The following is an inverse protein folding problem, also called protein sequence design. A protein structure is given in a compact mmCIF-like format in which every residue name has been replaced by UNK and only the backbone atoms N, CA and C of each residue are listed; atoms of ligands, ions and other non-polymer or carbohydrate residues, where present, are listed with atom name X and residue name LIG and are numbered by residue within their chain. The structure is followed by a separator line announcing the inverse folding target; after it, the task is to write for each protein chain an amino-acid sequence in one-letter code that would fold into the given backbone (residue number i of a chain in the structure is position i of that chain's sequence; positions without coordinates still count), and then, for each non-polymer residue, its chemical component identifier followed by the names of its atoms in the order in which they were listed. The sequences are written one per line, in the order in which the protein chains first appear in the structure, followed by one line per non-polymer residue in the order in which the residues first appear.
data_IF_075350493793
#
_entry.id   IF_075350493793
#
_cell.length_a   1.000
_cell.length_b   1.000
_cell.length_c   1.000
_cell.angle_alpha   90.00
_cell.angle_beta   90.00
_cell.angle_gamma   90.00
#
_symmetry.space_group_name_H-M   'P 1'
#
loop_
_entity.id
_entity.type
_entity.pdbx_description
1 polymer ?
#
# COMPACT_ATOMS: atom_id res chain seq x y z
N UNK A 1 22.85 -2.89 -11.45
CA UNK A 1 23.37 -2.95 -9.99
C UNK A 1 25.54 -3.12 -9.74
N UNK A 2 26.27 -3.66 -10.87
CA UNK A 2 27.22 -3.61 -10.26
C UNK A 2 27.98 -2.54 -10.30
N UNK A 3 27.67 -1.60 -11.28
CA UNK A 3 28.51 -0.59 -11.12
C UNK A 3 28.26 0.33 -9.47
N UNK A 4 27.09 0.60 -9.18
CA UNK A 4 26.88 0.78 -8.02
C UNK A 4 27.75 0.11 -6.61
N UNK A 5 27.38 -1.42 -6.77
CA UNK A 5 28.18 -1.67 -5.47
C UNK A 5 29.48 -1.97 -5.93
N UNK A 6 30.47 -1.67 -7.01
CA UNK A 6 31.74 -1.58 -6.67
C UNK A 6 31.98 -0.03 -6.33
N UNK A 7 31.75 1.12 -6.55
CA UNK A 7 31.40 1.89 -5.91
C UNK A 7 31.20 2.49 -4.25
N UNK A 8 30.10 1.28 -4.05
CA UNK A 8 29.57 1.28 -2.59
C UNK A 8 30.81 0.43 -1.87
N UNK A 9 31.27 -0.58 -2.93
CA UNK A 9 32.57 -1.28 -1.68
C UNK A 9 33.85 -0.65 -1.93
N UNK A 10 34.25 0.40 -2.78
CA UNK A 10 35.43 1.05 -2.21
C UNK A 10 35.18 2.22 -1.61
N UNK A 11 33.82 2.31 -1.30
CA UNK A 11 33.57 3.67 -0.11
C UNK A 11 33.65 3.43 1.04
N UNK A 12 33.08 2.54 1.40
CA UNK A 12 32.85 1.70 2.84
C UNK A 12 34.31 1.38 2.89
N UNK A 13 35.45 0.70 2.14
CA UNK A 13 36.65 0.03 2.53
C UNK A 13 37.75 1.80 2.98
N UNK A 14 37.21 2.55 2.66
CA UNK A 14 38.14 4.01 2.24
C UNK A 14 37.45 4.47 4.10
N UNK A 15 35.98 3.98 3.96
CA UNK A 15 35.70 5.27 5.41
C UNK A 15 35.98 3.66 6.66
N UNK A 16 35.88 2.67 6.35
CA UNK A 16 36.65 1.75 7.44
C UNK A 16 38.34 2.08 7.39
N UNK A 17 38.96 2.62 6.62
CA UNK A 17 40.56 2.80 6.50
C UNK A 17 40.46 3.93 7.23
N UNK A 18 39.80 4.76 8.01
CA UNK A 18 40.14 5.65 9.05
C UNK A 18 39.58 7.33 8.21
N UNK A 19 39.39 7.50 6.80
CA UNK A 19 38.62 8.30 5.77
C UNK A 19 37.32 8.94 6.19
N UNK A 20 37.00 9.88 6.25
CA UNK A 20 35.75 10.74 6.40
C UNK A 20 34.57 10.28 5.11
N UNK A 21 33.52 10.11 5.30
CA UNK A 21 32.25 9.66 3.99
C UNK A 21 32.72 10.99 2.82
N UNK A 22 33.03 12.40 2.98
CA UNK A 22 33.53 13.34 2.39
C UNK A 22 34.54 12.61 1.53
N UNK A 23 35.46 12.81 2.15
CA UNK A 23 36.34 12.12 1.75
C UNK A 23 36.76 11.09 0.50
N UNK A 24 36.02 10.04 0.98
CA UNK A 24 35.95 9.07 0.43
C UNK A 24 34.99 9.06 -1.02
N UNK A 25 34.22 9.80 -0.78
CA UNK A 25 33.76 10.61 -2.38
C UNK A 25 34.36 10.94 -3.15
N UNK A 26 35.06 12.31 -2.03
CA UNK A 26 36.13 12.99 -3.37
C UNK A 26 37.16 11.72 -3.80
N UNK A 27 37.39 10.81 -3.45
CA UNK A 27 38.49 9.95 -3.89
C UNK A 27 38.06 9.02 -4.73
N UNK A 28 36.76 8.86 -4.89
CA UNK A 28 36.17 8.05 -5.84
C UNK A 28 35.12 8.48 -7.01
N UNK A 29 35.81 10.00 -6.92
CA UNK A 29 34.60 10.69 -8.20
C UNK A 29 35.70 10.43 -9.19
N UNK A 30 34.77 10.56 -10.49
CA UNK A 30 35.55 10.70 -12.14
C UNK A 30 36.40 8.99 -12.04
N UNK A 31 36.39 7.85 -10.67
CA UNK A 31 37.43 7.01 -11.12
C UNK A 31 36.43 5.86 -12.26
N UNK A 32 37.12 5.21 -13.03
CA UNK A 32 36.70 4.23 -14.03
C UNK A 32 36.25 2.98 -12.96
N UNK A 33 35.69 1.40 -13.55
CA UNK A 33 35.70 0.34 -13.08
C UNK A 33 36.68 -0.09 -12.66
N UNK A 34 37.67 0.06 -13.68
CA UNK A 34 39.29 -0.43 -13.45
C UNK A 34 39.77 0.22 -12.02
N UNK A 35 40.07 1.26 -12.16
CA UNK A 35 40.73 1.95 -11.08
C UNK A 35 40.11 1.86 -9.86
N UNK A 36 39.01 1.09 -9.74
CA UNK A 36 38.13 1.02 -8.62
C UNK A 36 38.54 -0.27 -8.52
N UNK A 37 38.37 -1.44 -9.29
CA UNK A 37 39.28 -2.49 -8.59
C UNK A 37 40.89 -2.42 -8.62
N UNK A 38 41.55 -1.38 -9.22
CA UNK A 38 42.64 -1.60 -8.54
C UNK A 38 43.00 -0.82 -7.33
N UNK A 39 42.11 -0.18 -6.96
CA UNK A 39 42.23 0.33 -5.68
C UNK A 39 41.84 -0.69 -4.28
N UNK A 40 40.60 -1.34 -4.45
CA UNK A 40 40.44 -2.39 -4.05
C UNK A 40 41.16 -3.78 -3.78
N UNK A 41 41.94 -4.03 -4.56
CA UNK A 41 43.39 -4.93 -5.12
C UNK A 41 44.45 -4.59 -3.90
N UNK A 42 45.18 -3.08 -4.65
CA UNK A 42 46.15 -2.48 -3.56
C UNK A 42 45.85 -2.33 -2.54
N UNK A 43 45.08 -1.44 -2.34
CA UNK A 43 45.17 -0.78 -1.01
C UNK A 43 44.43 -1.63 0.13
N UNK A 44 43.86 -2.58 -0.13
CA UNK A 44 42.85 -3.14 0.78
C UNK A 44 43.09 -4.88 0.10
N UNK A 45 43.73 -5.33 -0.65
CA UNK A 45 43.60 -6.77 -0.66
C UNK A 45 42.40 -7.69 -1.33
N UNK A 46 41.57 -6.91 -1.67
CA UNK A 46 40.19 -7.37 -1.83
C UNK A 46 39.96 -7.39 -3.59
N UNK A 47 39.62 -8.60 -4.26
CA UNK A 47 39.71 -8.59 -5.51
C UNK A 47 37.64 -8.67 -5.50
N UNK A 48 37.42 -7.63 -5.99
CA UNK A 48 36.04 -7.46 -6.09
C UNK A 48 35.33 -9.07 -6.98
N UNK A 49 36.10 -9.35 -8.27
CA UNK A 49 35.59 -11.00 -8.48
C UNK A 49 35.32 -11.80 -8.02
N UNK A 50 35.88 -11.67 -7.04
CA UNK A 50 35.90 -13.34 -5.73
C UNK A 50 34.69 -12.80 -4.86
N UNK A 51 33.63 -11.59 -5.20
CA UNK A 51 32.82 -11.27 -4.28
C UNK A 51 31.54 -12.57 -4.55
N UNK A 52 30.82 -12.62 -3.61
CA UNK A 52 29.63 -13.78 -4.14
C UNK A 52 28.19 -13.13 -5.51
N UNK A 53 28.65 -13.94 -6.26
CA UNK A 53 27.52 -13.48 -7.25
C UNK A 53 26.25 -12.42 -7.41
N UNK A 54 25.48 -12.71 -5.68
CA UNK A 54 24.40 -12.40 -5.54
C UNK A 54 24.75 -11.00 -5.26
N UNK A 55 25.83 -9.85 -4.81
CA UNK A 55 26.86 -9.24 -4.50
C UNK A 55 26.54 -8.45 -6.02
N UNK A 56 27.25 -8.90 -6.75
CA UNK A 56 27.61 -8.53 -8.06
C UNK A 56 26.63 -8.39 -9.06
N UNK A 57 25.61 -9.39 -9.11
CA UNK A 57 24.85 -9.77 -10.52
C UNK A 57 23.51 -9.09 -9.62
N UNK A 58 22.80 -9.74 -8.89
CA UNK A 58 21.44 -9.47 -8.26
C UNK A 58 21.18 -10.67 -7.85
N UNK A 59 19.49 -10.81 -7.80
CA UNK A 59 19.39 -11.94 -8.30
C UNK A 59 17.68 -11.70 -8.71
N UNK A 60 18.06 -13.18 -9.36
CA UNK A 60 17.08 -13.29 -10.28
C UNK A 60 15.79 -14.60 -9.69
N UNK A 61 14.36 -14.41 -10.22
CA UNK A 61 13.42 -15.12 -9.21
C UNK A 61 12.97 -15.59 -10.81
N UNK A 62 12.98 -16.75 -10.88
CA UNK A 62 11.66 -17.85 -12.29
C UNK A 62 11.61 -19.24 -12.43
N UNK A 63 10.35 -19.05 -12.45
CA UNK A 63 10.21 -20.86 -12.42
C UNK A 63 10.83 -21.99 -13.56
N UNK A 64 11.50 -22.59 -12.84
CA UNK A 64 12.38 -23.95 -13.20
C UNK A 64 11.79 -24.74 -13.28
N UNK A 65 11.93 -26.04 -14.22
CA UNK A 65 11.91 -26.97 -14.10
C UNK A 65 12.05 -28.13 -13.36
N UNK A 66 11.74 -28.43 -12.25
CA UNK A 66 12.52 -29.50 -11.39
C UNK A 66 12.11 -30.61 -11.74
N UNK A 67 13.08 -31.60 -11.92
CA UNK A 67 13.09 -33.14 -12.17
C UNK A 67 12.96 -33.86 -11.01
N UNK A 68 13.68 -33.40 -9.79
CA UNK A 68 13.50 -34.16 -8.26
C UNK A 68 12.37 -33.44 -7.41
N UNK A 69 11.88 -34.25 -6.59
CA UNK A 69 11.06 -33.92 -5.32
C UNK A 69 12.16 -33.38 -4.27
N UNK A 70 11.78 -32.58 -3.02
CA UNK A 70 12.38 -31.94 -1.97
C UNK A 70 13.27 -32.89 -1.60
N UNK A 71 13.66 -34.45 -1.38
CA UNK A 71 14.23 -35.03 -0.95
C UNK A 71 15.63 -35.53 -2.04
N UNK A 72 15.31 -34.90 -3.24
CA UNK A 72 16.35 -35.52 -4.08
C UNK A 72 16.09 -36.32 -5.15
N UNK A 73 14.86 -37.07 -4.97
CA UNK A 73 14.06 -38.17 -5.55
C UNK A 73 13.55 -37.82 -7.55
N UNK A 74 14.19 -38.54 -8.12
CA UNK A 74 13.42 -38.02 -9.25
C UNK A 74 12.04 -38.06 -9.39
N UNK A 75 11.16 -37.08 -9.81
CA UNK A 75 9.74 -37.17 -10.14
C UNK A 75 9.44 -37.41 -11.31
N UNK A 76 8.35 -38.03 -11.45
CA UNK A 76 7.59 -38.34 -12.97
C UNK A 76 7.08 -37.38 -13.96
N UNK A 77 6.24 -36.64 -13.25
CA UNK A 77 5.68 -35.70 -13.94
C UNK A 77 6.97 -34.15 -13.58
N UNK A 78 6.94 -33.29 -14.63
CA UNK A 78 7.79 -31.90 -14.42
C UNK A 78 6.98 -30.88 -13.64
N UNK A 79 7.70 -30.34 -12.75
CA UNK A 79 6.83 -29.39 -12.33
C UNK A 79 7.64 -28.16 -12.04
N UNK A 80 7.11 -26.65 -12.56
CA UNK A 80 7.50 -25.92 -12.23
C UNK A 80 7.95 -25.07 -10.60
N UNK A 81 8.79 -24.85 -10.39
CA UNK A 81 9.40 -24.24 -8.90
C UNK A 81 9.61 -22.76 -9.52
N UNK A 82 9.45 -22.35 -7.76
CA UNK A 82 10.25 -21.21 -7.74
C UNK A 82 11.73 -21.14 -7.76
N UNK A 83 12.70 -20.94 -8.84
CA UNK A 83 13.85 -20.52 -7.96
C UNK A 83 14.45 -19.52 -8.37
N UNK A 84 15.52 -19.14 -7.30
CA UNK A 84 16.17 -17.80 -7.01
C UNK A 84 17.76 -18.28 -7.23
N UNK A 85 18.32 -17.87 -8.38
CA UNK A 85 19.69 -17.67 -9.06
C UNK A 85 19.97 -16.26 -9.38
N UNK A 86 21.26 -16.23 -8.94
CA UNK A 86 22.39 -14.85 -9.43
C UNK A 86 23.19 -15.25 -10.31
N UNK A 87 22.77 -15.12 -11.84
CA UNK A 87 23.13 -15.34 -12.81
C UNK A 87 23.42 -13.79 -13.57
N UNK A 88 24.07 -14.21 -14.42
CA UNK A 88 24.15 -12.56 -15.02
C UNK A 88 23.37 -12.83 -16.18
N UNK A 89 22.63 -11.42 -16.04
CA UNK A 89 21.03 -11.29 -17.21
C UNK A 89 21.88 -10.19 -18.36
N UNK A 90 22.73 -10.10 -18.37
CA UNK A 90 23.31 -8.94 -19.05
C UNK A 90 23.81 -9.84 -20.62
N UNK A 91 24.35 -11.10 -20.31
CA UNK A 91 25.01 -12.19 -21.13
C UNK A 91 24.01 -12.61 -21.79
N UNK A 92 24.11 -13.27 -22.86
CA UNK A 92 22.57 -14.40 -23.47
C UNK A 92 22.85 -15.63 -23.05
N UNK A 93 23.66 -16.33 -22.12
CA UNK A 93 23.68 -17.76 -21.57
C UNK A 93 22.27 -18.09 -20.90
N UNK A 94 22.06 -16.76 -19.81
CA UNK A 94 20.60 -17.08 -19.24
C UNK A 94 19.50 -17.08 -20.38
N UNK A 95 19.57 -15.94 -20.88
CA UNK A 95 18.58 -16.34 -22.18
C UNK A 95 18.36 -17.20 -22.93
N UNK A 96 19.30 -17.84 -23.42
CA UNK A 96 19.58 -19.25 -24.35
C UNK A 96 19.19 -20.54 -23.36
N UNK A 97 19.71 -20.29 -22.35
CA UNK A 97 19.46 -21.71 -21.18
C UNK A 97 17.83 -21.35 -20.93
N UNK A 98 17.31 -20.79 -20.75
CA UNK A 98 15.91 -20.31 -20.33
C UNK A 98 14.68 -19.66 -21.20
N UNK A 99 15.31 -20.09 -22.55
CA UNK A 99 13.84 -19.79 -23.42
C UNK A 99 12.95 -19.61 -23.40
N UNK A 100 12.34 -20.66 -22.37
CA UNK A 100 10.73 -20.80 -22.14
C UNK A 100 10.18 -19.97 -21.31
N UNK A 101 11.14 -19.09 -20.62
CA UNK A 101 10.84 -18.06 -19.85
C UNK A 101 9.81 -17.08 -20.84
N UNK A 102 10.38 -16.81 -21.78
CA UNK A 102 9.38 -15.82 -22.55
C UNK A 102 8.68 -16.62 -23.69
N UNK A 103 8.26 -17.52 -23.74
CA UNK A 103 7.54 -18.43 -24.67
C UNK A 103 7.69 -18.36 -25.96
N UNK A 104 7.01 -18.05 -26.74
CA UNK A 104 7.00 -17.04 -28.14
C UNK A 104 7.58 -16.42 -28.46
N UNK A 105 8.15 -15.23 -27.61
CA UNK A 105 8.90 -14.18 -27.80
C UNK A 105 10.17 -14.15 -27.78
N UNK A 106 10.85 -15.83 -27.77
CA UNK A 106 12.23 -16.27 -27.72
C UNK A 106 12.92 -16.09 -28.70
N UNK A 107 12.03 -16.18 -30.23
CA UNK A 107 12.93 -16.13 -31.55
C UNK A 107 13.27 -14.83 -31.64
N UNK A 108 12.73 -13.52 -30.47
CA UNK A 108 13.32 -12.22 -31.11
C UNK A 108 14.35 -11.95 -30.16
N UNK A 109 14.89 -12.60 -29.70
CA UNK A 109 16.28 -12.79 -28.79
C UNK A 109 17.33 -12.31 -29.40
N UNK A 110 17.78 -13.34 -30.71
CA UNK A 110 18.84 -13.51 -31.43
C UNK A 110 18.97 -12.39 -32.36
N UNK A 111 18.23 -11.25 -32.41
CA UNK A 111 18.64 -10.22 -33.02
C UNK A 111 19.26 -8.73 -32.56
N UNK A 112 19.47 -8.64 -31.23
CA UNK A 112 19.82 -7.76 -30.32
C UNK A 112 21.29 -7.55 -30.10
N UNK A 113 22.25 -6.89 -30.75
CA UNK A 113 22.91 -6.19 -30.48
C UNK A 113 24.10 -5.86 -28.94
N UNK A 114 25.56 -6.43 -29.36
CA UNK A 114 26.61 -6.16 -28.37
C UNK A 114 26.66 -4.87 -28.65
N UNK A 115 26.05 -3.67 -28.11
CA UNK A 115 26.08 -2.31 -27.46
C UNK A 115 26.30 -2.31 -26.32
N UNK A 116 27.58 -1.89 -25.79
CA UNK A 116 28.24 -1.55 -24.28
C UNK A 116 27.39 -0.45 -23.72
N UNK A 117 26.15 0.37 -24.17
CA UNK A 117 25.36 1.15 -23.67
C UNK A 117 23.78 0.94 -23.81
N UNK A 118 23.36 -0.49 -24.19
CA UNK A 118 22.27 -0.38 -25.34
C UNK A 118 20.76 -0.76 -24.19
N UNK A 119 20.57 -0.20 -22.83
CA UNK A 119 19.87 -0.55 -22.55
C UNK A 119 18.90 0.84 -21.92
N UNK A 120 19.70 2.29 -21.75
CA UNK A 120 18.93 3.21 -21.63
C UNK A 120 17.77 3.76 -22.00
N UNK A 121 17.61 3.28 -23.71
CA UNK A 121 16.33 3.53 -24.27
C UNK A 121 15.00 2.94 -23.49
N UNK A 122 15.03 1.87 -22.94
CA UNK A 122 13.94 1.43 -21.60
C UNK A 122 12.90 2.39 -21.29
N UNK A 123 14.01 3.32 -20.80
CA UNK A 123 13.50 4.72 -19.66
C UNK A 123 12.54 5.63 -20.47
N UNK A 124 12.72 5.50 -21.87
CA UNK A 124 11.93 5.96 -22.55
C UNK A 124 9.66 5.54 -22.53
N UNK A 125 10.11 4.34 -22.24
CA UNK A 125 8.58 3.92 -22.14
C UNK A 125 8.18 4.60 -21.33
N UNK A 126 9.39 4.77 -20.09
CA UNK A 126 8.50 5.39 -18.32
C UNK A 126 7.24 5.99 -18.98
N UNK A 127 5.88 5.67 -19.18
CA UNK A 127 4.59 6.90 -18.64
C UNK A 127 4.53 7.24 -17.24
N UNK A 128 4.79 8.65 -17.35
CA UNK A 128 5.18 9.46 -16.18
C UNK A 128 3.73 10.38 -16.20
N UNK A 129 2.54 9.67 -15.24
CA UNK A 129 1.38 10.65 -15.69
C UNK A 129 1.48 11.09 -14.16
N UNK A 130 1.36 12.86 -14.28
CA UNK A 130 1.55 13.73 -12.97
C UNK A 130 -0.17 14.01 -13.46
N UNK A 131 -0.28 14.54 -11.51
CA UNK A 131 -1.80 14.62 -11.36
C UNK A 131 -2.23 16.44 -11.19
N UNK A 132 -3.23 17.09 -12.30
CA UNK A 132 -3.54 18.42 -12.62
C UNK A 132 -2.95 19.43 -10.98
N UNK A 133 -2.45 20.43 -11.22
CA UNK A 133 -1.81 20.62 -10.17
C UNK A 133 -3.07 22.07 -10.04
N UNK A 134 -2.90 22.62 -8.72
CA UNK A 134 -4.09 23.39 -7.92
C UNK A 134 -5.82 22.76 -7.79
N UNK A 135 -5.73 20.90 -7.77
CA UNK A 135 -6.34 20.48 -7.56
C UNK A 135 -6.39 19.69 -5.79
N UNK A 136 -7.61 19.59 -5.69
CA UNK A 136 -7.22 18.63 -3.74
C UNK A 136 -7.64 17.79 -4.64
N UNK A 137 -6.50 16.33 -4.09
CA UNK A 137 -6.14 15.33 -4.70
C UNK A 137 -6.95 14.21 -3.10
N UNK A 138 -7.76 13.24 -4.05
CA UNK A 138 -8.34 12.22 -2.94
C UNK A 138 -7.48 11.20 -3.67
N UNK A 139 -7.05 10.52 -2.32
CA UNK A 139 -6.61 9.24 -2.73
C UNK A 139 -7.30 8.40 -1.39
N UNK A 140 -7.97 7.04 -2.55
CA UNK A 140 -9.32 6.18 -1.53
C UNK A 140 -8.31 4.62 -1.71
N UNK A 141 -8.17 4.10 -0.33
CA UNK A 141 -7.57 3.15 0.07
C UNK A 141 -8.70 1.86 0.40
N UNK A 142 -8.80 0.86 -0.57
CA UNK A 142 -9.84 -0.49 0.14
C UNK A 142 -9.10 -1.47 0.09
N UNK A 143 -9.37 -2.18 0.81
CA UNK A 143 -9.34 -3.69 1.01
C UNK A 143 -9.54 -4.76 0.18
N UNK A 144 -8.89 -5.02 -0.85
CA UNK A 144 -8.96 -6.28 -1.31
C UNK A 144 -9.51 -7.47 -0.65
N UNK A 145 -10.47 -8.35 -1.91
CA UNK A 145 -10.74 -9.53 -0.81
C UNK A 145 -11.24 -9.43 -0.06
N UNK A 146 -11.93 -8.65 0.73
CA UNK A 146 -12.03 -8.41 2.25
C UNK A 146 -13.47 -9.38 2.94
N UNK A 147 -13.74 -9.37 2.33
CA UNK A 147 -15.18 -10.68 2.76
C UNK A 147 -14.34 -12.06 3.47
N UNK A 148 -13.15 -12.81 1.80
CA UNK A 148 -12.26 -13.53 2.31
C UNK A 148 -11.47 -13.19 3.84
N UNK A 149 -10.64 -12.18 4.01
CA UNK A 149 -9.78 -11.35 5.10
C UNK A 149 -10.97 -11.50 6.17
N UNK A 150 -11.83 -10.89 5.99
CA UNK A 150 -12.84 -10.97 7.17
C UNK A 150 -12.92 -12.90 7.85
N UNK A 151 -13.52 -13.54 7.47
CA UNK A 151 -13.65 -14.90 7.42
C UNK A 151 -12.81 -15.63 7.72
N UNK A 152 -11.61 -15.87 7.51
CA UNK A 152 -10.34 -16.48 7.77
C UNK A 152 -10.06 -15.76 9.11
N UNK A 153 -9.91 -14.36 9.41
CA UNK A 153 -9.43 -13.27 10.83
C UNK A 153 -10.70 -13.69 11.62
N UNK A 154 -11.81 -14.14 11.59
CA UNK A 154 -13.16 -14.35 12.59
C UNK A 154 -13.74 -13.19 12.91
N UNK A 155 -13.67 -12.20 11.66
CA UNK A 155 -14.57 -11.00 12.39
C UNK A 155 -15.90 -10.99 12.52
N UNK A 156 -16.09 -9.87 13.45
CA UNK A 156 -17.45 -9.71 13.69
C UNK A 156 -17.99 -9.23 12.85
N UNK A 157 -19.60 -9.84 12.91
CA UNK A 157 -20.59 -9.25 11.57
C UNK A 157 -21.81 -8.88 12.28
N UNK A 158 -22.28 -7.88 11.98
CA UNK A 158 -22.16 -7.19 10.58
C UNK A 158 -20.86 -6.11 10.43
N UNK A 159 -20.21 -5.86 12.24
CA UNK A 159 -19.20 -4.71 12.31
C UNK A 159 -18.51 -5.36 12.99
N UNK A 160 -16.65 -4.87 12.88
CA UNK A 160 -15.99 -5.48 13.75
C UNK A 160 -15.29 -4.22 14.19
N UNK A 161 -15.69 -4.16 15.72
CA UNK A 161 -15.23 -2.65 16.16
C UNK A 161 -13.33 -3.03 16.42
N UNK A 162 -12.93 -3.45 16.35
CA UNK A 162 -11.40 -4.06 16.68
C UNK A 162 -11.10 -3.77 15.30
N UNK A 163 -11.47 -3.99 14.24
CA UNK A 163 -11.40 -3.98 12.60
C UNK A 163 -11.21 -2.32 12.29
N UNK A 164 -12.07 -1.91 12.61
CA UNK A 164 -12.53 -0.27 12.57
C UNK A 164 -11.26 0.33 13.41
N UNK A 165 -11.25 0.05 14.54
CA UNK A 165 -10.26 0.97 15.09
C UNK A 165 -8.66 0.85 14.93
N UNK A 166 -8.69 -0.20 14.06
CA UNK A 166 -7.30 -0.57 13.56
C UNK A 166 -7.36 0.07 12.34
N UNK A 167 -8.35 0.17 11.90
CA UNK A 167 -8.23 1.14 10.60
C UNK A 167 -7.72 2.59 10.70
N UNK A 168 -8.64 3.17 11.66
CA UNK A 168 -8.70 4.31 11.91
C UNK A 168 -7.13 4.96 12.57
N UNK A 169 -6.68 3.46 13.33
CA UNK A 169 -4.77 3.70 14.20
C UNK A 169 -4.43 4.12 12.40
N UNK A 170 -4.26 3.55 11.31
CA UNK A 170 -3.53 3.37 10.22
C UNK A 170 -3.69 4.67 9.27
N UNK A 171 -5.04 5.44 9.51
CA UNK A 171 -5.05 6.82 8.92
C UNK A 171 -4.73 7.79 9.58
N UNK A 172 -4.86 7.34 11.24
CA UNK A 172 -3.80 8.23 12.51
C UNK A 172 -2.47 8.31 11.80
N UNK A 173 -1.80 7.46 11.61
CA UNK A 173 -0.39 7.22 10.92
C UNK A 173 -0.20 7.92 9.70
N UNK A 174 -0.98 7.19 8.86
CA UNK A 174 -0.99 8.21 7.19
C UNK A 174 -1.19 9.21 6.94
N UNK A 175 -1.78 10.03 8.37
CA UNK A 175 -2.31 11.59 8.22
C UNK A 175 -0.20 11.91 8.85
N UNK A 176 0.46 11.38 10.14
CA UNK A 176 1.60 11.59 10.46
C UNK A 176 2.59 11.58 9.52
N UNK A 177 2.56 10.27 8.91
CA UNK A 177 3.49 9.93 7.94
C UNK A 177 3.60 11.08 6.73
N UNK A 178 2.13 11.72 6.26
CA UNK A 178 2.19 12.18 4.98
C UNK A 178 1.32 13.90 5.00
N UNK A 179 2.37 14.67 5.35
CA UNK A 179 1.74 15.79 6.79
C UNK A 179 0.86 16.91 5.55
N UNK A 180 0.95 16.76 4.55
CA UNK A 180 -0.53 17.13 3.19
C UNK A 180 -1.51 16.56 3.22
N UNK A 181 -1.73 15.57 4.03
CA UNK A 181 -3.18 14.59 4.24
C UNK A 181 -3.94 15.61 5.20
N UNK A 182 -4.91 16.65 4.62
CA UNK A 182 -5.64 17.36 5.76
C UNK A 182 -7.20 16.71 6.07
N UNK A 183 -7.72 15.83 6.01
CA UNK A 183 -8.43 15.34 6.39
C UNK A 183 -8.85 13.95 5.41
N UNK A 184 -9.06 12.59 6.57
CA UNK A 184 -9.26 11.15 6.19
C UNK A 184 -10.78 10.65 6.66
N UNK A 185 -11.50 10.10 5.60
CA UNK A 185 -12.88 9.58 5.89
C UNK A 185 -12.55 7.94 5.55
N UNK A 186 -12.92 7.28 6.83
CA UNK A 186 -13.19 5.68 6.47
C UNK A 186 -14.37 5.56 7.04
N UNK A 187 -14.68 3.90 6.76
CA UNK A 187 -15.77 3.07 7.16
C UNK A 187 -15.56 1.75 6.38
N UNK A 188 -15.66 0.62 6.58
CA UNK A 188 -16.19 -0.78 6.39
C UNK A 188 -14.52 -0.68 6.15
N UNK A 189 -14.23 -1.50 4.56
CA UNK A 189 -12.66 -2.01 4.57
C UNK A 189 -12.25 -0.73 4.01
N UNK A 190 -12.56 0.68 3.82
CA UNK A 190 -11.81 1.74 3.13
C UNK A 190 -11.37 2.75 4.14
N UNK A 191 -10.76 3.51 3.19
CA UNK A 191 -10.47 5.14 3.63
C UNK A 191 -9.88 6.11 2.62
N UNK A 192 -10.56 7.26 2.43
CA UNK A 192 -10.25 8.49 1.80
C UNK A 192 -9.56 9.21 2.59
N UNK A 193 -8.63 9.88 1.90
CA UNK A 193 -7.44 10.38 2.83
C UNK A 193 -7.69 11.95 1.65
N UNK A 194 -7.72 13.14 1.97
CA UNK A 194 -7.92 14.12 0.94
C UNK A 194 -6.81 15.29 1.39
N UNK A 195 -5.54 15.65 0.51
CA UNK A 195 -4.51 15.77 0.29
C UNK A 195 -5.00 17.53 -0.01
N UNK A 196 -4.06 18.39 0.76
CA UNK A 196 -4.43 20.10 0.61
C UNK A 196 -3.63 20.33 -1.38
N UNK A 197 -4.28 21.23 -1.57
CA UNK A 197 -4.46 21.58 -2.97
C UNK A 197 -2.81 22.00 -3.65
N UNK A 198 -2.51 22.35 -2.62
CA UNK A 198 -1.24 22.55 -2.97
C UNK A 198 0.17 21.53 -2.77
N UNK A 199 -0.40 20.54 -3.01
CA UNK A 199 0.62 19.00 -2.29
C UNK A 199 1.40 18.92 -3.47
N UNK A 200 2.98 19.18 -3.32
CA UNK A 200 3.69 18.51 -4.55
C UNK A 200 4.05 17.43 -4.05
N UNK A 201 3.73 16.22 -3.53
CA UNK A 201 3.94 14.98 -2.90
C UNK A 201 4.04 14.51 -4.56
N UNK A 202 6.23 13.96 -3.91
CA UNK A 202 5.98 13.04 -5.22
C UNK A 202 6.03 13.81 -6.64
N UNK A 203 6.13 15.39 -6.76
CA UNK A 203 5.89 15.98 -8.22
C UNK A 203 4.40 15.80 -8.76
N UNK A 204 3.57 15.01 -8.42
CA UNK A 204 2.03 14.69 -8.10
C UNK A 204 2.41 13.27 -9.02
N UNK A 205 3.59 12.50 -9.19
CA UNK A 205 3.16 11.39 -10.15
C UNK A 205 2.49 10.57 -9.40
N UNK A 206 1.58 9.86 -10.02
CA UNK A 206 0.60 9.28 -9.50
C UNK A 206 0.95 8.05 -8.91
N UNK A 207 1.49 7.01 -9.47
CA UNK A 207 2.38 5.99 -9.66
C UNK A 207 3.15 5.68 -8.15
N UNK A 208 3.77 7.42 -7.80
CA UNK A 208 4.02 7.14 -6.95
C UNK A 208 3.39 7.27 -5.53
N UNK A 209 2.61 8.24 -5.73
CA UNK A 209 1.33 8.43 -4.47
C UNK A 209 0.60 7.09 -4.53
N UNK A 210 0.37 6.44 -5.21
CA UNK A 210 -0.48 5.59 -5.06
C UNK A 210 0.34 4.06 -4.51
N UNK A 211 1.83 4.16 -5.16
CA UNK A 211 2.39 2.98 -4.67
C UNK A 211 2.88 3.39 -3.00
N UNK A 212 3.10 4.47 -2.69
CA UNK A 212 3.47 4.88 -1.38
C UNK A 212 2.43 4.76 -0.05
N UNK A 213 1.18 5.51 -1.02
CA UNK A 213 0.26 5.46 -0.03
C UNK A 213 -0.02 3.67 0.41
N UNK A 214 -0.22 2.94 -1.01
CA UNK A 214 -0.87 1.66 -0.39
C UNK A 214 0.21 0.84 0.16
N UNK A 215 1.59 0.78 0.06
CA UNK A 215 2.32 0.35 1.08
C UNK A 215 2.36 0.93 2.85
N UNK A 216 2.80 1.96 2.69
CA UNK A 216 2.41 2.80 4.06
C UNK A 216 1.32 2.18 4.77
N UNK A 217 0.27 2.00 4.16
CA UNK A 217 -0.99 2.07 4.98
C UNK A 217 -1.22 0.44 5.32
N UNK A 218 -1.07 -0.87 4.12
CA UNK A 218 -0.45 -1.98 4.54
C UNK A 218 0.19 -2.39 5.59
N UNK A 219 1.84 -1.90 6.10
CA UNK A 219 2.63 -1.70 6.68
C UNK A 219 1.89 -1.16 8.11
N UNK A 220 1.74 0.04 8.21
CA UNK A 220 0.82 0.31 9.56
C UNK A 220 -0.17 -0.70 9.78
N UNK A 221 -0.99 -1.48 9.04
CA UNK A 221 -2.06 -2.34 9.11
C UNK A 221 -1.54 -3.51 10.12
N UNK A 222 -0.27 -4.16 9.54
CA UNK A 222 0.49 -5.36 9.89
C UNK A 222 1.17 -5.03 10.90
N UNK A 223 2.07 -4.41 11.17
CA UNK A 223 2.94 -3.48 12.19
C UNK A 223 1.40 -3.34 13.70
N UNK A 224 0.26 -2.70 13.35
CA UNK A 224 -0.28 -2.42 14.79
C UNK A 224 -1.15 -3.58 14.34
N UNK A 225 -1.61 -4.45 13.82
CA UNK A 225 -2.08 -5.80 14.26
C UNK A 225 -2.09 -6.12 15.45
N UNK A 226 -0.98 -6.70 15.98
CA UNK A 226 -0.66 -7.36 17.70
C UNK A 226 -1.77 -6.61 18.67
N UNK A 227 -1.46 -5.27 18.35
CA UNK A 227 -1.82 -3.83 19.44
C UNK A 227 -3.42 -4.43 19.35
N UNK A 228 -4.00 -4.63 18.22
CA UNK A 228 -5.69 -4.66 18.53
C UNK A 228 -5.83 -6.23 18.31
N UNK A 229 -5.40 -7.17 17.90
CA UNK A 229 -5.77 -8.50 17.98
C UNK A 229 -4.46 -9.48 18.68
N UNK A 230 -3.99 -9.36 19.78
CA UNK A 230 -3.50 -9.62 20.35
C UNK A 230 -3.73 -11.36 20.25
N UNK A 231 -4.50 -12.02 20.37
CA UNK A 231 -4.84 -13.54 20.49
C UNK A 231 -5.13 -13.97 19.05
N UNK A 232 -5.01 -12.92 17.63
CA UNK A 232 -5.27 -13.48 16.53
C UNK A 232 -3.95 -13.09 16.01
N UNK A 233 -3.59 -14.16 14.74
CA UNK A 233 -2.51 -14.12 14.45
C UNK A 233 -2.74 -13.71 12.86
N UNK A 234 -1.69 -12.64 12.29
CA UNK A 234 -2.11 -12.24 10.78
C UNK A 234 -1.84 -13.38 9.82
N UNK A 235 -2.61 -14.27 9.23
CA UNK A 235 -2.45 -15.41 9.01
C UNK A 235 -1.95 -14.94 6.67
N UNK A 236 -2.53 -14.19 6.82
CA UNK A 236 -2.15 -13.47 5.08
C UNK A 236 -2.38 -11.96 5.36
N UNK A 237 -1.05 -11.41 4.63
CA UNK A 237 -0.77 -10.29 4.21
C UNK A 237 -2.25 -9.32 3.89
N UNK A 238 -2.68 -8.40 4.62
CA UNK A 238 -3.65 -7.23 3.94
C UNK A 238 -3.31 -6.98 2.14
N UNK A 239 -4.07 -7.22 1.36
CA UNK A 239 -4.13 -6.38 0.27
C UNK A 239 -4.89 -5.10 0.30
N UNK A 240 -4.40 -4.05 -0.39
CA UNK A 240 -4.88 -2.55 -0.50
C UNK A 240 -4.79 -2.07 -1.97
N UNK A 241 -5.72 -1.61 -2.59
CA UNK A 241 -6.09 -1.33 -3.88
C UNK A 241 -6.43 0.60 -3.69
N UNK A 242 -5.48 1.04 -4.40
CA UNK A 242 -5.60 3.20 -4.09
C UNK A 242 -5.85 3.59 -5.30
N UNK A 243 -6.73 4.44 -5.15
CA UNK A 243 -6.94 5.14 -6.06
C UNK A 243 -7.19 6.51 -6.10
N UNK A 244 -6.87 7.09 -7.15
CA UNK A 244 -6.46 8.74 -6.95
C UNK A 244 -7.17 9.75 -7.86
N UNK A 245 -8.03 10.20 -7.38
CA UNK A 245 -9.16 11.66 -7.94
C UNK A 245 -9.06 13.13 -7.72
N UNK A 246 -8.92 14.07 -8.31
CA UNK A 246 -8.62 15.12 -8.26
C UNK A 246 -10.00 16.22 -8.38
N UNK A 247 -10.58 17.05 -7.74
CA UNK A 247 -11.38 17.98 -7.93
C UNK A 247 -10.77 19.31 -7.48
N UNK A 248 -11.29 20.22 -8.45
CA UNK A 248 -10.90 21.57 -8.51
C UNK A 248 -11.48 22.42 -7.72
N UNK A 249 -12.50 22.01 -6.50
CA UNK A 249 -12.84 22.75 -5.95
C UNK A 249 -13.27 22.72 -4.22
N UNK A 250 -13.00 22.97 -3.29
CA UNK A 250 -13.47 22.49 -1.82
C UNK A 250 -14.38 21.64 -1.29
N UNK A 251 -15.72 22.78 -1.97
CA UNK A 251 -17.17 22.10 -2.23
C UNK A 251 -17.09 20.52 -3.08
N UNK A 252 -16.49 20.57 -3.87
CA UNK A 252 -17.24 19.18 -4.21
C UNK A 252 -16.25 17.93 -4.10
N UNK A 253 -15.05 18.37 -2.75
CA UNK A 253 -14.86 17.34 -2.01
C UNK A 253 -15.45 17.55 -0.75
N UNK A 254 -16.50 18.07 -0.21
CA UNK A 254 -17.40 18.39 0.63
C UNK A 254 -18.24 17.53 0.26
N UNK A 255 -19.19 17.72 -1.16
CA UNK A 255 -20.05 16.67 -1.69
C UNK A 255 -19.62 14.98 -1.81
N UNK A 256 -18.35 14.97 -2.54
CA UNK A 256 -17.66 13.41 -2.38
C UNK A 256 -17.59 13.25 -0.98
N UNK A 257 -16.75 13.52 0.20
CA UNK A 257 -17.31 12.81 1.58
C UNK A 257 -18.43 12.64 1.89
N UNK A 258 -19.75 13.24 1.46
CA UNK A 258 -21.15 13.61 2.15
C UNK A 258 -21.65 12.74 1.22
N UNK A 259 -21.14 12.28 0.33
CA UNK A 259 -21.63 10.75 -0.78
C UNK A 259 -21.24 9.31 0.05
N UNK A 260 -19.99 9.40 0.66
CA UNK A 260 -19.13 8.88 1.13
C UNK A 260 -19.61 8.29 2.44
N UNK A 261 -20.50 9.12 3.37
CA UNK A 261 -21.04 8.94 4.53
C UNK A 261 -21.95 8.34 4.32
N UNK A 262 -22.50 8.88 3.31
CA UNK A 262 -24.61 8.38 2.88
C UNK A 262 -24.50 6.83 2.57
N UNK A 263 -23.28 6.57 1.50
CA UNK A 263 -23.56 5.01 1.34
C UNK A 263 -22.63 3.89 2.55
N UNK A 264 -22.18 5.01 3.29
CA UNK A 264 -21.48 4.17 4.64
C UNK A 264 -22.90 4.09 5.12
N UNK A 265 -23.80 4.81 5.54
CA UNK A 265 -25.00 4.97 6.57
C UNK A 265 -25.76 3.66 5.87
N UNK A 266 -26.15 3.65 4.70
CA UNK A 266 -26.92 2.60 3.83
C UNK A 266 -26.71 1.57 3.62
N UNK A 267 -25.47 1.25 3.39
CA UNK A 267 -24.44 -0.29 3.59
C UNK A 267 -24.58 -0.67 5.03
N UNK A 268 -24.53 -0.31 5.99
CA UNK A 268 -24.77 -0.51 7.62
C UNK A 268 -25.53 -1.08 7.75
N UNK A 269 -26.78 -0.23 7.76
CA UNK A 269 -28.27 -0.62 7.68
C UNK A 269 -28.92 -1.86 7.31
N UNK A 270 -28.23 -1.82 5.35
CA UNK A 270 -28.51 -3.34 5.21
C UNK A 270 -27.71 -4.21 5.36
N UNK A 271 -26.38 -4.11 5.88
CA UNK A 271 -25.57 -5.03 6.09
C UNK A 271 -25.96 -5.71 8.02
N UNK A 272 -26.59 -5.03 8.59
CA UNK A 272 -27.23 -4.93 10.26
C UNK A 272 -28.41 -5.90 10.09
N UNK A 273 -29.35 -5.57 9.05
CA UNK A 273 -30.25 -6.46 8.71
C UNK A 273 -29.91 -7.59 8.23
N UNK A 274 -29.06 -7.89 7.48
CA UNK A 274 -28.75 -9.04 6.57
C UNK A 274 -28.22 -9.83 8.14
N UNK A 275 -27.70 -9.39 8.72
CA UNK A 275 -26.63 -10.18 9.73
C UNK A 275 -27.47 -10.52 10.94
N UNK A 276 -28.83 -9.76 11.09
CA UNK A 276 -29.60 -9.99 11.85
C UNK A 276 -30.60 -11.03 11.68
N UNK A 277 -30.68 -11.07 10.28
CA UNK A 277 -31.64 -12.04 9.49
C UNK A 277 -30.92 -13.36 9.26
N UNK A 278 -29.74 -13.49 9.00
CA UNK A 278 -29.06 -14.91 9.14
C UNK A 278 -28.68 -15.33 10.49
N UNK A 279 -28.19 -14.74 11.44
CA UNK A 279 -28.58 -15.05 12.99
C UNK A 279 -29.51 -15.47 13.66
N UNK A 280 -30.91 -15.32 13.20
CA UNK A 280 -32.14 -15.75 13.37
C UNK A 280 -32.06 -16.81 12.69
N UNK A 281 -31.35 -17.60 12.26
CA UNK A 281 -31.84 -18.91 11.31
C UNK A 281 -32.33 -18.66 9.86
N UNK A 282 -32.27 -17.90 9.34
CA UNK A 282 -32.38 -17.53 8.15
C UNK A 282 -31.47 -18.03 7.09
N UNK A 283 -31.56 -18.76 5.69
CA UNK A 283 -30.58 -18.48 5.06
C UNK A 283 -29.90 -17.70 4.25
N UNK A 284 -28.57 -17.60 3.80
CA UNK A 284 -28.24 -16.13 3.34
C UNK A 284 -28.58 -15.56 1.69
N UNK A 285 -29.11 -16.80 1.07
CA UNK A 285 -30.29 -16.24 -0.16
C UNK A 285 -31.86 -15.79 0.37
N UNK A 286 -31.82 -16.41 1.52
CA UNK A 286 -33.33 -15.55 1.75
C UNK A 286 -33.40 -14.55 2.46
N UNK A 287 -32.10 -14.23 3.54
CA UNK A 287 -31.98 -12.49 3.46
C UNK A 287 -31.29 -11.72 2.61
N UNK A 288 -30.71 -12.18 1.85
CA UNK A 288 -31.11 -11.40 0.62
C UNK A 288 -32.32 -11.01 -0.30
N UNK A 289 -32.87 -12.57 -0.63
CA UNK A 289 -34.72 -11.86 -0.87
C UNK A 289 -35.09 -11.07 0.29
N UNK A 290 -35.09 -11.02 1.22
CA UNK A 290 -36.49 -10.40 2.03
C UNK A 290 -35.73 -8.91 2.23
N UNK A 291 -34.35 -8.40 1.95
CA UNK A 291 -34.23 -7.07 1.78
C UNK A 291 -34.01 -6.44 0.78
N UNK A 292 -34.26 -7.27 -0.72
CA UNK A 292 -34.27 -7.07 -1.76
C UNK A 292 -35.63 -5.51 -2.10
N UNK A 293 -35.23 -4.60 -2.60
CA UNK A 293 -35.60 -3.58 -3.01
C UNK A 293 -36.64 -2.82 -1.97
N UNK A 294 -36.24 -3.11 -0.13
CA UNK A 294 -36.50 -2.23 0.49
C UNK A 294 -35.98 -0.89 0.98
N UNK A 295 -36.98 -0.43 1.16
CA UNK A 295 -36.06 0.99 1.63
C UNK A 295 -35.59 1.31 3.09
N UNK A 296 -34.89 2.13 3.09
CA UNK A 296 -34.54 2.61 4.60
C UNK A 296 -35.47 2.32 5.83
N UNK A 297 -36.79 2.96 5.33
CA UNK A 297 -37.94 2.64 6.94
C UNK A 297 -37.86 1.40 6.42
N UNK A 298 -38.18 0.66 5.93
CA UNK A 298 -38.98 -1.08 6.05
C UNK A 298 -37.63 -1.63 6.38
N UNK A 299 -36.17 -1.63 6.48
CA UNK A 299 -35.00 -2.04 6.68
C UNK A 299 -35.19 -1.15 8.50
N UNK A 300 -35.37 -0.39 9.08
CA UNK A 300 -35.81 0.16 10.38
C UNK A 300 -37.15 -0.72 10.91
N UNK A 301 -37.88 -0.56 10.51
CA UNK A 301 -39.09 -1.46 11.22
C UNK A 301 -38.53 -2.84 11.38
N UNK A 302 -37.85 -3.75 10.37
CA UNK A 302 -37.76 -4.74 10.03
C UNK A 302 -36.80 -4.92 11.54
N UNK A 303 -35.74 -3.68 12.25
CA UNK A 303 -34.66 -4.35 12.82
C UNK A 303 -35.92 -4.54 14.08
N UNK A 304 -36.54 -3.41 14.17
CA UNK A 304 -37.79 -3.01 15.48
C UNK A 304 -38.48 -4.06 15.67
N UNK A 305 -39.32 -4.26 14.68
CA UNK A 305 -40.12 -5.49 15.18
C UNK A 305 -40.18 -6.30 15.01
N UNK A 306 -38.85 -7.30 14.17
CA UNK A 306 -37.86 -8.69 13.93
C UNK A 306 -37.35 -8.96 15.14
N UNK A 307 -36.26 -8.33 15.83
CA UNK A 307 -35.31 -7.73 17.03
C UNK A 307 -34.98 -6.93 18.15
N UNK A 308 -36.37 -6.45 17.98
CA UNK A 308 -36.83 -5.28 19.32
C UNK A 308 -35.24 -4.49 19.08
N UNK A 309 -34.82 -3.96 17.69
CA UNK A 309 -33.38 -3.60 17.62
C UNK A 309 -33.84 -2.11 17.08
N UNK A 310 -33.68 -0.92 17.85
CA UNK A 310 -33.18 0.20 17.27
C UNK A 310 -31.80 0.97 16.36
N UNK A 311 -32.23 0.58 14.95
CA UNK A 311 -30.68 1.17 14.85
C UNK A 311 -29.56 2.40 15.07
N UNK A 312 -30.83 3.65 15.62
CA UNK A 312 -30.48 4.92 15.80
C UNK A 312 -29.39 4.33 16.91
N UNK A 313 -29.41 3.76 17.96
CA UNK A 313 -28.30 3.11 19.12
C UNK A 313 -27.73 2.40 18.78
N UNK A 314 -27.09 1.94 17.51
CA UNK A 314 -25.74 1.39 17.06
C UNK A 314 -25.06 2.56 17.32
N UNK A 315 -23.42 2.08 17.62
CA UNK A 315 -22.33 2.74 17.56
C UNK A 315 -22.02 3.85 16.58
N UNK A 316 -21.77 5.22 16.71
CA UNK A 316 -21.81 6.13 16.00
C UNK A 316 -20.61 5.74 14.84
N UNK A 317 -19.73 4.88 15.01
CA UNK A 317 -18.38 4.66 14.37
C UNK A 317 -19.10 3.54 13.77
N UNK A 318 -20.64 2.99 13.64
CA UNK A 318 -20.67 1.41 12.17
C UNK A 318 -21.74 2.63 11.56
N UNK A 319 -22.45 3.59 12.11
CA UNK A 319 -23.29 4.51 11.06
C UNK A 319 -23.11 5.77 10.54
N UNK A 320 -22.30 6.07 10.99
CA UNK A 320 -21.97 7.38 10.56
C UNK A 320 -19.52 7.05 10.00
N UNK A 321 -18.99 6.33 10.38
CA UNK A 321 -18.06 6.19 9.64
C UNK A 321 -17.00 6.88 11.19
N UNK A 322 -15.71 7.42 10.28
CA UNK A 322 -14.58 8.13 10.95
C UNK A 322 -13.73 8.72 10.29
N UNK A 323 -13.60 9.99 10.66
CA UNK A 323 -13.49 11.16 10.40
C UNK A 323 -12.11 11.31 11.03
N UNK A 324 -10.73 11.27 10.56
CA UNK A 324 -9.36 11.84 10.89
C UNK A 324 -9.25 13.36 10.57
N UNK A 325 -9.36 13.64 11.55
CA UNK A 325 -8.63 15.57 11.11
C UNK A 325 -7.51 15.87 11.79
N UNK A 326 -6.56 16.85 11.83
CA UNK A 326 -5.70 17.33 13.04
C UNK A 326 -6.36 18.42 13.60
N UNK A 327 -6.48 18.25 15.01
CA UNK A 327 -6.81 19.52 15.89
C UNK A 327 -5.67 19.62 17.02
N UNK A 328 -5.83 21.33 17.24
CA UNK A 328 -4.81 22.08 18.05
C UNK A 328 -4.85 21.13 19.44
N UNK A 329 -4.16 20.91 20.35
CA UNK A 329 -4.28 20.25 22.19
C UNK A 329 -4.45 21.42 22.40
N UNK A 330 -5.23 21.57 23.31
CA UNK A 330 -5.97 22.62 24.05
C UNK A 330 -4.42 23.10 25.00
N UNK A 331 -3.98 22.19 25.64
CA UNK A 331 -2.82 22.03 26.76
C UNK A 331 -1.59 21.97 26.41
N UNK A 332 -0.63 23.16 25.50
CA UNK A 332 0.68 22.70 25.13
C UNK A 332 0.70 24.39 24.88
N UNK A 333 1.94 24.74 25.54
CA UNK A 333 2.31 26.15 25.54
C UNK A 333 3.10 26.31 23.97
N UNK A 334 3.54 25.35 23.63
CA UNK A 334 3.68 25.18 21.51
C UNK A 334 2.57 24.86 21.03
N UNK A 335 2.28 25.08 20.01
CA UNK A 335 1.05 24.80 18.82
C UNK A 335 1.19 23.58 18.43
N UNK A 336 0.90 22.15 18.93
CA UNK A 336 0.67 21.25 18.47
C UNK A 336 -0.11 20.83 18.02
N UNK A 337 -0.14 20.45 17.34
CA UNK A 337 -1.45 19.58 16.67
C UNK A 337 -1.50 18.02 16.16
N UNK A 338 -2.64 17.39 16.90
CA UNK A 338 -2.30 16.27 16.81
C UNK A 338 -3.35 15.61 16.18
N UNK A 339 -3.92 14.11 15.37
CA UNK A 339 -4.77 13.95 14.48
C UNK A 339 -5.76 12.97 15.78
N UNK A 340 -7.12 13.55 15.11
CA UNK A 340 -8.25 13.33 16.31
C UNK A 340 -8.92 12.91 15.33
N UNK A 341 -9.31 11.72 15.79
CA UNK A 341 -10.63 10.36 15.01
C UNK A 341 -12.48 10.72 15.55
N UNK A 342 -13.33 11.39 14.60
CA UNK A 342 -14.50 11.55 15.43
C UNK A 342 -15.42 10.71 14.49
N UNK A 343 -16.86 10.43 14.97
CA UNK A 343 -17.41 9.60 14.76
C UNK A 343 -18.84 10.42 14.59
N UNK A 344 -18.91 11.71 13.36
CA UNK A 344 -19.99 12.75 13.25
C UNK A 344 -20.26 12.57 11.92
N UNK A 345 -21.49 13.23 11.49
CA UNK A 345 -22.32 13.93 10.46
C UNK A 345 -21.22 15.04 10.05
N UNK A 346 -20.84 14.92 9.00
CA UNK A 346 -19.80 15.86 7.94
C UNK A 346 -20.97 17.12 7.37
N UNK A 347 -21.85 17.33 8.31
CA UNK A 347 -22.89 18.47 7.30
C UNK A 347 -22.47 19.65 7.72
N UNK A 348 -22.82 20.83 7.46
CA UNK A 348 -22.30 22.25 6.82
C UNK A 348 -21.79 22.76 8.58
N UNK A 349 -22.31 22.51 9.41
CA UNK A 349 -22.16 22.53 10.76
C UNK A 349 -20.65 22.23 11.50
N UNK A 350 -20.41 20.93 10.86
CA UNK A 350 -18.87 19.93 10.94
C UNK A 350 -18.16 20.87 10.50
N UNK A 351 -18.16 21.53 8.89
CA UNK A 351 -17.33 21.90 8.13
C UNK A 351 -17.28 23.62 8.65
N UNK A 352 -18.15 24.00 9.38
CA UNK A 352 -18.35 25.48 9.99
C UNK A 352 -17.33 25.17 11.19
N UNK A 353 -17.78 24.47 12.24
CA UNK A 353 -16.55 24.16 13.09
C UNK A 353 -15.36 23.75 12.92
N UNK A 354 -15.00 23.15 11.89
CA UNK A 354 -13.47 22.48 11.59
C UNK A 354 -13.29 23.57 10.11
N UNK A 355 -13.28 24.73 10.09
CA UNK A 355 -12.89 25.96 8.47
C UNK A 355 -11.56 25.75 8.38
N UNK A 356 -10.80 25.64 9.37
CA UNK A 356 -9.48 25.51 9.15
C UNK A 356 -8.51 23.88 9.01
N UNK A 357 -9.48 22.75 8.71
CA UNK A 357 -9.27 21.60 7.61
C UNK A 357 -8.99 22.29 5.91
N UNK A 358 -9.43 23.06 5.56
CA UNK A 358 -9.21 23.35 4.07
C UNK A 358 -8.34 24.74 4.37
N UNK A 359 -8.29 25.91 4.83
CA UNK A 359 -7.63 26.98 5.27
C UNK A 359 -6.21 26.69 5.69
N UNK A 360 -5.97 25.80 6.06
CA UNK A 360 -4.29 25.25 6.52
C UNK A 360 -3.37 25.85 5.62
N UNK A 361 -2.19 26.87 5.92
CA UNK A 361 -1.72 27.20 5.21
C UNK A 361 -0.34 26.31 4.78
#
# INVERSE_FOLDING_TARGET
GHINNQYNTCFWALVKSGKTEKEAHQALKGTSSKDKNKLLLQQFQVNYNDEPAMFRKGSTVYRDKVKTDDCGNPIKRTREAITVSNFDLIGPEFWENHQYILGEASDYLCLGGKEKYGYEYVKKFDNIHRLPYSNWTIVRISACQFDQFSLIHSFDKPNDETALRLMNACASLMMEQFPDIIFGYGFDNEYSFVFQEKTELYQRDERLIISSCSSCFTSFYMMKWKEYFPSKELVQPPHFQVEVSCYPEPRIVCDYLSRRQSECHNRNQYTTCFWMLVKSGEGENKAKEILKDTLPKDKNELLFQRFQMNYNNEPAMFRKGSCAYRQKVEASEDERWDVAVAHVDMGPHFWAKHSYVFDRR
#
